data_IF_456147457819
#
_entry.id   IF_456147457819
#
_cell.length_a   1.000
_cell.length_b   1.000
_cell.length_c   1.000
_cell.angle_alpha   90.00
_cell.angle_beta   90.00
_cell.angle_gamma   90.00
#
_symmetry.space_group_name_H-M   'P 1'
#
loop_
_entity.id
_entity.type
_entity.pdbx_description
1 polymer ?
#
# COMPACT_ATOMS: atom_id res chain seq x y z
N UNK A 1 -0.33 -0.27 -17.80
CA UNK A 1 -0.13 0.53 -17.02
C UNK A 1 -1.32 0.90 -15.85
N UNK A 2 -1.16 0.83 -14.85
CA UNK A 2 -2.16 1.00 -13.46
C UNK A 2 -2.07 1.65 -12.67
N UNK A 3 -2.49 2.46 -12.22
CA UNK A 3 -2.64 4.02 -11.38
C UNK A 3 -3.36 3.71 -10.25
N UNK A 4 -2.77 4.29 -9.04
CA UNK A 4 -3.01 3.48 -7.81
C UNK A 4 -2.90 5.18 -7.04
N UNK A 5 -4.04 5.59 -6.61
CA UNK A 5 -4.29 6.66 -5.89
C UNK A 5 -3.80 6.24 -4.53
N UNK A 6 -2.69 7.05 -3.53
CA UNK A 6 -2.00 6.81 -2.38
C UNK A 6 -2.60 7.49 -1.26
N UNK A 7 -3.11 8.36 -1.29
CA UNK A 7 -4.26 9.59 -0.51
C UNK A 7 -5.01 8.86 -0.37
N UNK A 8 -5.33 7.60 -0.71
CA UNK A 8 -7.02 6.81 -0.28
C UNK A 8 -6.79 6.52 0.85
N UNK A 9 -7.58 6.85 2.58
CA UNK A 9 -7.62 6.36 3.29
C UNK A 9 -7.99 5.09 3.73
N UNK A 10 -7.51 3.91 4.56
CA UNK A 10 -8.38 3.54 5.23
C UNK A 10 -9.14 3.50 6.49
N UNK A 11 -10.33 2.47 6.21
CA UNK A 11 -10.94 2.95 7.29
C UNK A 11 -10.83 1.56 8.10
N UNK A 12 -11.56 2.04 9.66
CA UNK A 12 -12.36 0.66 10.19
C UNK A 12 -13.54 0.19 9.80
N UNK A 13 -14.03 -1.12 10.13
CA UNK A 13 -15.23 -1.89 9.32
C UNK A 13 -16.51 -0.72 9.60
N UNK A 14 -16.69 0.03 11.37
CA UNK A 14 -17.80 0.81 10.73
C UNK A 14 -17.62 2.38 9.87
N UNK A 15 -16.10 2.51 9.25
CA UNK A 15 -15.95 3.39 8.31
C UNK A 15 -15.42 4.77 8.83
N UNK A 16 -15.00 4.70 10.07
CA UNK A 16 -14.30 5.74 11.01
C UNK A 16 -12.15 5.43 9.93
N UNK A 17 -11.65 6.44 10.25
CA UNK A 17 -10.46 6.56 9.44
C UNK A 17 -9.57 6.19 10.30
N UNK A 18 -8.62 5.28 9.89
CA UNK A 18 -7.46 4.85 10.47
C UNK A 18 -6.41 5.92 10.73
N UNK A 19 -6.03 6.13 11.99
CA UNK A 19 -4.60 6.84 12.19
C UNK A 19 -3.51 6.36 12.17
N UNK A 20 -2.44 7.38 12.14
CA UNK A 20 -0.90 6.50 12.08
C UNK A 20 -0.52 6.87 13.89
N UNK A 21 0.19 5.41 14.06
CA UNK A 21 0.37 5.65 15.29
C UNK A 21 0.83 6.84 16.23
N UNK A 22 2.33 7.32 15.45
CA UNK A 22 3.36 8.37 16.10
C UNK A 22 2.10 9.90 16.18
N UNK A 23 0.89 9.87 14.77
CA UNK A 23 -0.14 11.18 15.00
C UNK A 23 -1.22 11.04 14.71
N UNK A 24 -1.76 11.09 15.76
CA UNK A 24 -3.58 11.04 15.80
C UNK A 24 -3.83 12.08 14.44
N UNK A 25 -3.57 12.73 14.20
CA UNK A 25 -3.93 14.02 12.84
C UNK A 25 -4.09 13.23 11.67
N UNK A 26 -2.99 12.39 11.77
CA UNK A 26 -2.37 12.00 10.36
C UNK A 26 -3.19 10.24 9.98
N UNK A 27 -3.78 10.61 9.02
CA UNK A 27 -4.80 9.26 8.52
C UNK A 27 -3.52 8.41 7.73
N UNK A 28 -4.14 7.09 8.28
CA UNK A 28 -3.21 6.20 7.28
C UNK A 28 -3.73 5.54 6.33
N UNK A 29 -2.86 5.78 5.07
CA UNK A 29 -3.23 5.96 4.06
C UNK A 29 -2.74 4.76 3.19
N UNK A 30 -3.49 4.17 2.02
CA UNK A 30 -3.10 3.43 1.21
C UNK A 30 -1.81 3.22 0.80
N UNK A 31 -0.85 4.41 0.65
CA UNK A 31 0.27 4.78 -0.02
C UNK A 31 1.18 4.65 1.04
N UNK A 32 1.01 4.61 2.50
CA UNK A 32 1.19 4.34 3.96
C UNK A 32 1.90 3.21 4.03
N UNK A 33 0.26 2.44 4.00
CA UNK A 33 0.40 0.74 4.23
C UNK A 33 1.49 0.17 3.23
N UNK A 34 1.39 0.23 1.30
CA UNK A 34 1.96 -0.13 0.49
C UNK A 34 3.68 -0.12 1.13
N UNK A 35 3.88 1.34 1.21
CA UNK A 35 5.45 1.65 1.75
C UNK A 35 6.21 1.09 2.67
N UNK A 36 5.01 0.80 3.97
CA UNK A 36 5.60 0.27 4.74
C UNK A 36 5.78 -1.52 4.54
N UNK A 37 4.49 -1.98 4.16
CA UNK A 37 5.19 -3.66 3.34
C UNK A 37 5.90 -3.74 2.63
N UNK A 38 6.35 -2.74 1.67
CA UNK A 38 7.74 -3.10 0.11
C UNK A 38 9.05 -2.82 1.06
N UNK A 39 9.29 -2.06 2.28
CA UNK A 39 10.37 -1.81 3.01
C UNK A 39 10.16 -3.17 3.93
N UNK A 40 9.07 -3.71 4.70
CA UNK A 40 9.60 -4.79 5.50
C UNK A 40 9.56 -6.17 4.70
N UNK A 41 9.27 -5.96 3.37
CA UNK A 41 9.77 -7.31 2.34
C UNK A 41 11.02 -6.94 1.22
N UNK A 42 11.90 -6.57 1.88
CA UNK A 42 12.81 -5.58 0.43
C UNK A 42 13.71 -6.91 -0.23
N UNK A 43 13.93 -8.17 0.22
CA UNK A 43 14.63 -8.98 0.22
C UNK A 43 13.81 -9.52 -1.39
N UNK A 44 12.27 -9.26 -1.43
CA UNK A 44 11.74 -10.15 -2.45
C UNK A 44 11.92 -9.52 -3.87
N UNK A 45 11.95 -8.16 -3.99
CA UNK A 45 12.06 -7.38 -5.19
C UNK A 45 13.54 -7.29 -5.30
N UNK A 46 14.60 -7.07 -4.14
CA UNK A 46 15.76 -6.23 -4.07
C UNK A 46 15.65 -4.96 -3.59
N UNK A 47 16.80 -4.85 -2.75
CA UNK A 47 16.76 -3.21 -1.70
C UNK A 47 16.40 -2.15 -2.69
N UNK A 48 16.77 -2.34 -3.90
CA UNK A 48 16.88 -0.61 -4.97
C UNK A 48 15.40 -0.43 -5.01
N UNK A 49 14.87 -1.42 -5.47
CA UNK A 49 13.35 -1.50 -6.51
C UNK A 49 12.03 -1.36 -5.23
N UNK A 50 12.27 -1.71 -4.40
CA UNK A 50 12.02 -1.61 -3.02
C UNK A 50 11.85 -0.52 -2.15
N UNK A 51 13.13 0.01 -2.49
CA UNK A 51 13.24 1.99 -2.05
C UNK A 51 12.28 2.50 -2.64
N UNK A 52 12.92 2.60 -3.91
CA UNK A 52 12.19 3.54 -4.99
C UNK A 52 10.74 3.49 -4.99
N UNK A 53 10.36 2.00 -5.46
CA UNK A 53 8.85 2.04 -5.07
C UNK A 53 7.86 2.24 -3.55
N UNK A 54 9.12 2.12 -2.52
CA UNK A 54 8.37 2.72 -1.00
C UNK A 54 8.20 4.22 -1.48
N UNK A 55 9.30 4.51 -1.45
CA UNK A 55 9.24 6.37 -1.94
C UNK A 55 8.35 6.87 -2.37
N UNK A 56 8.20 6.27 -3.46
CA UNK A 56 6.32 6.65 -4.39
C UNK A 56 5.20 6.42 -4.00
N UNK A 57 5.09 5.16 -3.57
CA UNK A 57 4.37 4.91 -2.31
C UNK A 57 3.90 6.19 -1.23
N UNK A 58 4.60 6.31 -0.79
CA UNK A 58 5.09 6.91 0.71
C UNK A 58 5.02 8.90 0.35
N UNK A 59 4.99 9.13 -0.94
CA UNK A 59 5.19 10.47 -1.01
C UNK A 59 4.69 11.45 -1.93
N UNK A 60 4.39 10.38 -3.61
CA UNK A 60 3.30 10.85 -4.51
C UNK A 60 1.97 10.89 -4.27
N UNK A 61 0.66 11.39 -4.74
CA UNK A 61 -0.45 11.29 -4.39
C UNK A 61 -0.93 10.08 -5.42
N UNK A 62 -0.28 9.83 -6.29
CA UNK A 62 -0.64 8.70 -7.22
C UNK A 62 0.33 8.31 -8.17
N UNK A 63 0.53 6.80 -7.66
CA UNK A 63 1.62 5.83 -8.79
C UNK A 63 1.62 5.26 -9.66
N UNK A 64 1.68 5.38 -11.02
CA UNK A 64 1.56 4.76 -12.24
C UNK A 64 3.02 3.28 -11.95
N UNK A 65 1.96 2.38 -11.92
CA UNK A 65 3.10 0.81 -12.22
C UNK A 65 2.66 0.44 -13.95
N UNK A 66 3.86 -0.01 -14.22
CA UNK A 66 3.40 -1.23 -15.59
C UNK A 66 3.34 -2.23 -14.33
N UNK A 67 2.68 -3.49 -15.92
CA UNK A 67 2.37 -4.33 -14.96
C UNK A 67 2.83 -5.32 -14.15
N UNK A 68 4.07 -5.62 -14.39
CA UNK A 68 5.37 -6.15 -13.91
C UNK A 68 5.75 -6.16 -12.59
N UNK A 69 5.40 -4.41 -12.61
CA UNK A 69 5.91 -3.54 -10.80
C UNK A 69 3.96 -4.04 -10.38
N UNK A 70 3.50 -3.94 -10.82
CA UNK A 70 2.09 -4.06 -10.42
C UNK A 70 1.52 -5.69 -9.86
N UNK A 71 2.12 -6.48 -10.65
CA UNK A 71 2.05 -8.09 -10.08
C UNK A 71 3.19 -7.96 -8.76
N UNK A 72 4.14 -7.88 -9.08
CA UNK A 72 5.56 -6.94 -7.72
C UNK A 72 4.44 -7.01 -6.60
N UNK A 73 3.43 -5.68 -6.80
CA UNK A 73 3.48 -5.38 -5.54
C UNK A 73 2.54 -5.80 -4.77
N UNK A 74 1.30 -6.30 -5.82
CA UNK A 74 0.09 -7.32 -5.44
C UNK A 74 0.53 -8.67 -4.85
N UNK A 75 1.52 -9.40 -5.18
CA UNK A 75 2.23 -10.56 -4.78
C UNK A 75 2.78 -10.39 -3.36
N UNK A 76 3.66 -8.87 -3.01
CA UNK A 76 4.63 -9.04 -2.01
C UNK A 76 2.73 -8.40 -1.08
N UNK A 77 1.99 -7.68 -0.95
CA UNK A 77 0.86 -7.18 -0.54
C UNK A 77 0.63 -8.64 -0.05
N UNK A 78 -0.05 -9.06 -0.70
CA UNK A 78 -0.34 -10.64 -0.17
C UNK A 78 0.16 -11.84 0.32
N UNK A 79 1.24 -11.52 0.56
CA UNK A 79 2.57 -11.99 1.41
C UNK A 79 2.79 -11.64 2.42
N UNK A 80 2.17 -10.56 2.87
CA UNK A 80 2.62 -9.09 4.34
C UNK A 80 1.76 -10.59 5.54
N UNK A 81 2.39 -10.35 6.30
CA UNK A 81 1.90 -10.49 7.85
C UNK A 81 2.20 -9.92 9.05
N UNK A 82 2.80 -8.99 8.79
CA UNK A 82 2.95 -7.40 9.84
C UNK A 82 2.05 -6.37 9.99
N UNK A 83 0.83 -6.35 8.59
CA UNK A 83 -0.41 -5.55 8.97
C UNK A 83 -1.28 -6.74 9.48
N UNK A 84 -2.66 -6.21 10.21
CA UNK A 84 -3.92 -7.30 10.08
C UNK A 84 -4.89 -7.30 9.30
N UNK A 85 -5.22 -8.51 9.14
CA UNK A 85 -6.65 -8.77 8.33
C UNK A 85 -7.41 -7.76 7.89
N UNK A 86 -7.79 -6.39 8.96
CA UNK A 86 -8.56 -5.26 8.37
C UNK A 86 -7.67 -4.32 6.87
N UNK A 87 -6.28 -3.89 7.43
CA UNK A 87 -5.24 -3.27 6.68
C UNK A 87 -5.22 -4.00 5.05
N UNK A 88 -4.75 -4.94 5.30
CA UNK A 88 -4.50 -6.12 4.34
C UNK A 88 -5.62 -6.49 3.24
N UNK A 89 -6.99 -6.53 3.98
CA UNK A 89 -8.49 -6.57 3.07
C UNK A 89 -8.44 -5.24 2.02
N UNK A 90 -7.81 -4.76 2.65
CA UNK A 90 -8.50 -2.86 2.02
C UNK A 90 -7.03 -2.69 1.17
N UNK A 91 -5.91 -3.29 1.43
CA UNK A 91 -5.39 -2.74 0.62
C UNK A 91 -5.42 -3.59 -0.97
N UNK A 92 -5.19 -4.75 -0.58
CA UNK A 92 -5.56 -5.78 -1.85
C UNK A 92 -6.98 -5.78 -2.37
N UNK A 93 -7.83 -5.08 -1.53
CA UNK A 93 -9.28 -4.76 -2.75
C UNK A 93 -9.04 -3.63 -3.45
N UNK A 94 -8.21 -2.41 -3.27
CA UNK A 94 -8.25 -1.20 -3.68
C UNK A 94 -6.30 -1.59 -4.82
N UNK A 95 -5.77 -2.85 -4.45
CA UNK A 95 -5.01 -3.41 -5.47
C UNK A 95 -5.87 -3.53 -6.53
N UNK A 96 -6.81 -4.29 -6.44
CA UNK A 96 -7.79 -5.24 -7.43
C UNK A 96 -8.75 -4.35 -7.63
N UNK A 97 -8.78 -2.96 -7.46
CA UNK A 97 -9.70 -1.64 -7.98
C UNK A 97 -10.66 -2.29 -8.34
N UNK A 98 -11.89 -2.26 -7.69
CA UNK A 98 -13.51 -2.47 -7.68
C UNK A 98 -13.91 -3.02 -9.56
N UNK A 99 -13.98 -3.89 -9.98
CA UNK A 99 -13.79 -4.30 -11.00
C UNK A 99 -15.13 -3.17 -11.83
N UNK A 100 -14.39 -2.81 -12.73
CA UNK A 100 -14.78 -1.68 -14.06
C UNK A 100 -13.60 -2.06 -15.02
#
# INVERSE_FOLDING_TARGET
MKKIKTTTPLTTLEGKLLKTSNDDSSDFTLGKAISNILISRSNKLGALKSWVLAKRFAYEDEVELDDADFQDVREIVSQDQGFNYLVLGQVLELLNLKGE
#
